data_IF_770199532631
#
_entry.id   IF_770199532631
#
_cell.length_a   1.000
_cell.length_b   1.000
_cell.length_c   1.000
_cell.angle_alpha   90.00
_cell.angle_beta   90.00
_cell.angle_gamma   90.00
#
_symmetry.space_group_name_H-M   'P 1'
#
loop_
_entity.id
_entity.type
_entity.pdbx_description
1 polymer ?
#
# COMPACT_ATOMS: atom_id res chain seq x y z
N UNK A 1 -3.50 27.24 5.52
CA UNK A 1 -2.32 26.38 4.92
C UNK A 1 -3.59 25.57 4.68
N UNK A 2 -3.54 25.11 3.34
CA UNK A 2 -3.99 23.89 3.04
C UNK A 2 -3.37 22.44 3.48
N UNK A 3 -4.47 21.86 3.76
CA UNK A 3 -3.92 20.20 4.24
C UNK A 3 -3.23 19.67 3.06
N UNK A 4 -2.35 18.88 4.20
CA UNK A 4 -1.26 17.82 3.22
C UNK A 4 -1.90 16.78 2.37
N UNK A 5 -1.72 15.96 1.17
CA UNK A 5 -2.44 15.23 0.98
C UNK A 5 -1.43 13.94 0.37
N UNK A 6 -2.01 12.70 0.75
CA UNK A 6 -1.35 11.44 0.92
C UNK A 6 -1.91 10.76 -0.31
N UNK A 7 -1.44 9.95 -1.15
CA UNK A 7 -2.25 9.16 -1.55
C UNK A 7 -1.28 7.42 -1.77
N UNK A 8 -2.21 6.88 -1.12
CA UNK A 8 -1.62 5.29 -0.70
C UNK A 8 -2.06 4.53 -1.66
N UNK A 9 -0.80 3.53 -2.14
CA UNK A 9 -1.51 2.98 -2.97
C UNK A 9 -0.93 1.28 -2.63
N UNK A 10 -2.09 0.78 -2.90
CA UNK A 10 -2.22 -1.05 -1.99
C UNK A 10 -2.99 -1.66 -2.65
N UNK A 11 -2.70 -2.73 -2.61
CA UNK A 11 -4.16 -3.91 -3.28
C UNK A 11 -3.34 -5.07 -3.35
N UNK A 12 -4.26 -6.17 -3.78
CA UNK A 12 -4.49 -7.39 -3.78
C UNK A 12 -4.49 -8.48 -2.34
N UNK A 13 -4.05 -8.13 -1.49
CA UNK A 13 -3.68 -8.92 -0.36
C UNK A 13 -3.91 -8.11 1.07
N UNK A 14 -4.54 -8.91 2.05
CA UNK A 14 -4.54 -7.74 3.19
C UNK A 14 -2.93 -7.49 4.21
N UNK A 15 -2.21 -8.01 3.51
CA UNK A 15 -0.95 -7.78 3.75
C UNK A 15 -0.34 -6.59 3.71
N UNK A 16 -0.92 -6.08 2.29
CA UNK A 16 -0.28 -4.49 1.68
C UNK A 16 -1.71 -3.56 2.23
N UNK A 17 -2.83 -4.06 2.72
CA UNK A 17 -4.15 -3.20 2.98
C UNK A 17 -3.99 -2.65 4.00
N UNK A 18 -4.08 -3.49 4.99
CA UNK A 18 -4.11 -3.08 6.59
C UNK A 18 -3.11 -2.53 7.09
N UNK A 19 -1.63 -2.69 6.90
CA UNK A 19 -0.81 -2.18 7.22
C UNK A 19 -0.77 0.43 6.55
N UNK A 20 -1.72 -0.17 4.94
CA UNK A 20 -1.67 1.05 4.47
C UNK A 20 -2.88 1.29 5.31
N UNK A 21 -4.08 0.84 5.89
CA UNK A 21 -4.89 1.73 6.61
C UNK A 21 -4.49 2.19 8.04
N UNK A 22 -3.51 1.34 8.45
CA UNK A 22 -2.78 1.89 10.08
C UNK A 22 -2.26 3.15 9.48
N UNK A 23 -1.69 3.13 8.51
CA UNK A 23 -0.91 4.33 8.04
C UNK A 23 -1.94 5.95 8.07
N UNK A 24 -3.14 5.22 7.52
CA UNK A 24 -3.79 6.24 7.01
C UNK A 24 -4.22 6.38 8.18
N UNK A 25 -4.38 5.80 9.38
CA UNK A 25 -5.40 6.56 10.35
C UNK A 25 -4.35 7.33 10.94
N UNK A 26 -3.11 7.02 11.14
CA UNK A 26 -2.01 7.74 12.15
C UNK A 26 -1.26 9.35 11.10
N UNK A 27 -1.83 9.41 9.56
CA UNK A 27 -1.24 10.07 8.98
C UNK A 27 -3.24 11.38 9.34
N UNK A 28 -4.37 11.22 8.98
CA UNK A 28 -5.58 11.23 9.54
C UNK A 28 -5.58 12.20 10.92
N UNK A 29 -4.98 11.96 11.80
CA UNK A 29 -5.35 12.46 13.12
C UNK A 29 -3.69 13.38 12.93
N UNK A 30 -3.16 13.44 12.10
CA UNK A 30 -2.05 15.07 11.84
C UNK A 30 -2.32 15.78 11.14
N UNK A 31 -4.31 15.39 10.53
CA UNK A 31 -4.21 16.73 9.37
C UNK A 31 -4.31 16.36 8.09
N UNK A 32 -3.96 15.58 7.40
CA UNK A 32 -3.77 14.69 6.64
C UNK A 32 -5.02 14.26 5.91
N UNK A 33 -4.97 14.74 4.26
CA UNK A 33 -6.24 14.36 3.75
C UNK A 33 -5.47 13.22 2.70
N UNK A 34 -6.62 11.64 3.12
CA UNK A 34 -5.99 10.38 2.65
C UNK A 34 -6.91 10.14 1.45
N UNK A 35 -6.06 9.55 0.57
CA UNK A 35 -6.77 8.99 -1.00
C UNK A 35 -6.06 7.64 -1.28
N UNK A 36 -6.81 6.95 -1.58
CA UNK A 36 -6.53 5.44 -2.00
C UNK A 36 -6.62 5.56 -3.30
N UNK A 37 -5.19 4.38 -3.90
CA UNK A 37 -5.43 4.20 -5.43
C UNK A 37 -5.17 2.60 -5.04
N UNK A 38 -6.47 1.51 -5.98
CA UNK A 38 -6.81 0.59 -5.65
C UNK A 38 -7.38 -0.33 -6.98
N UNK A 39 -7.62 -1.14 -6.97
CA UNK A 39 -8.16 -1.96 -8.30
C UNK A 39 -9.78 -1.98 -7.58
N UNK A 40 -10.60 -1.84 -8.37
CA UNK A 40 -12.25 -1.78 -8.50
C UNK A 40 -12.47 -2.94 -7.92
N UNK A 41 -11.70 -3.89 -8.13
CA UNK A 41 -12.18 -5.55 -7.99
C UNK A 41 -11.52 -6.12 -7.31
N UNK A 42 -10.17 -5.41 -6.80
CA UNK A 42 -10.02 -5.78 -5.18
C UNK A 42 -10.58 -5.76 -4.05
N UNK A 43 -9.92 -6.46 -3.17
CA UNK A 43 -9.78 -6.76 -1.46
C UNK A 43 -10.01 -5.35 -1.00
N UNK A 44 -8.96 -4.43 -1.48
CA UNK A 44 -9.59 -2.65 -1.27
C UNK A 44 -10.47 -2.26 -1.44
N UNK A 45 -11.23 -2.60 -2.49
CA UNK A 45 -12.26 -1.91 -3.01
C UNK A 45 -13.72 -2.16 -1.42
N UNK A 46 -13.33 -3.61 -1.08
CA UNK A 46 -14.25 -3.64 -0.14
C UNK A 46 -14.10 -2.97 1.32
N UNK A 47 -12.45 -2.95 1.75
CA UNK A 47 -12.02 -2.90 2.82
C UNK A 47 -11.81 -0.96 3.63
N UNK A 48 -11.43 -0.73 2.18
CA UNK A 48 -10.89 0.91 1.98
C UNK A 48 -12.03 1.71 2.42
N UNK A 49 -13.21 1.54 1.96
CA UNK A 49 -14.28 2.82 1.94
C UNK A 49 -15.16 2.62 2.98
N UNK A 50 -14.60 1.39 3.63
CA UNK A 50 -15.07 1.15 5.55
C UNK A 50 -14.23 1.72 6.70
N UNK A 51 -13.14 2.85 6.02
CA UNK A 51 -12.61 3.51 6.94
C UNK A 51 -12.77 4.94 6.54
N UNK A 52 -13.85 5.24 5.50
CA UNK A 52 -14.12 6.86 4.85
C UNK A 52 -12.65 7.09 4.17
N UNK A 53 -12.36 6.69 3.71
CA UNK A 53 -11.27 7.07 3.07
C UNK A 53 -11.65 7.03 1.05
N UNK A 54 -11.54 8.11 0.33
CA UNK A 54 -12.05 8.12 -0.97
C UNK A 54 -11.00 7.49 -1.70
N UNK A 55 -11.56 6.58 -2.43
CA UNK A 55 -10.95 5.12 -3.75
C UNK A 55 -10.75 5.74 -4.65
N UNK A 56 -9.50 6.09 -5.75
CA UNK A 56 -9.34 6.11 -7.23
C UNK A 56 -9.22 5.19 -7.81
N UNK A 57 -9.30 4.59 -8.56
CA UNK A 57 -9.41 2.80 -9.10
C UNK A 57 -8.75 3.17 -10.82
N UNK A 58 -7.97 2.37 -10.12
CA UNK A 58 -6.92 1.63 -11.75
C UNK A 58 -6.88 0.32 -11.74
N UNK A 59 -7.86 -0.03 -13.05
CA UNK A 59 -7.28 -1.56 -13.68
C UNK A 59 -6.21 -2.55 -14.09
N UNK A 60 -5.78 -2.62 -12.95
CA UNK A 60 -4.74 -3.10 -13.40
C UNK A 60 -4.51 -4.63 -11.99
N UNK A 61 -3.86 -5.70 -12.45
CA UNK A 61 -3.87 -7.20 -12.54
C UNK A 61 -2.59 -7.64 -12.29
N UNK A 62 -2.37 -8.59 -11.80
CA UNK A 62 -1.08 -9.49 -11.66
C UNK A 62 -1.56 -10.58 -13.10
N UNK A 63 -0.09 -10.73 -13.54
CA UNK A 63 -0.13 -11.82 -14.60
C UNK A 63 0.34 -13.04 -14.63
N UNK A 64 0.61 -13.79 -13.11
CA UNK A 64 0.97 -14.52 -12.86
C UNK A 64 0.17 -15.98 -13.27
N UNK A 65 0.79 -16.38 -13.15
CA UNK A 65 0.37 -17.85 -13.57
C UNK A 65 -0.78 -17.74 -15.17
N UNK A 66 -0.77 -16.71 -16.02
CA UNK A 66 -1.66 -16.21 -17.17
C UNK A 66 -1.02 -16.87 -18.30
N UNK A 67 -1.40 -17.11 -19.34
CA UNK A 67 -0.74 -17.02 -20.61
C UNK A 67 0.06 -16.47 -21.42
N UNK A 68 0.35 -16.59 -22.51
CA UNK A 68 1.12 -16.20 -23.10
C UNK A 68 0.67 -14.46 -23.90
N UNK A 69 -0.53 -14.84 -23.89
CA UNK A 69 -1.39 -13.94 -25.02
C UNK A 69 -1.18 -12.43 -23.84
N UNK A 70 -1.59 -12.97 -22.47
CA UNK A 70 -1.54 -12.30 -21.36
C UNK A 70 -0.24 -11.01 -21.27
N UNK A 71 1.01 -11.75 -21.54
CA UNK A 71 2.42 -11.18 -21.70
C UNK A 71 2.33 -10.26 -22.97
N UNK A 72 2.20 -10.42 -23.42
CA UNK A 72 1.76 -9.78 -24.95
C UNK A 72 1.33 -8.26 -24.86
N UNK A 73 -0.16 -8.68 -24.27
CA UNK A 73 -1.33 -7.35 -23.81
C UNK A 73 -0.69 -6.58 -22.66
N UNK A 74 0.44 -6.77 -21.94
CA UNK A 74 0.81 -6.46 -20.65
C UNK A 74 0.93 -4.75 -20.99
N UNK A 75 1.90 -4.55 -22.13
CA UNK A 75 2.13 -3.24 -22.11
C UNK A 75 0.81 -1.98 -22.16
N UNK A 76 -0.20 -2.61 -23.09
CA UNK A 76 -0.92 -1.95 -23.52
C UNK A 76 -1.75 -1.77 -21.84
N UNK A 77 -2.30 -2.74 -21.17
CA UNK A 77 -2.53 -2.92 -20.37
C UNK A 77 -1.79 -1.85 -18.87
N UNK A 78 -0.59 -1.58 -18.99
CA UNK A 78 0.00 -1.36 -18.28
C UNK A 78 -0.34 0.48 -18.35
N UNK A 79 -0.18 0.81 -19.67
CA UNK A 79 -0.25 2.27 -20.56
C UNK A 79 -1.92 2.56 -20.17
N UNK A 80 -2.69 2.06 -19.94
CA UNK A 80 -4.30 2.18 -19.63
C UNK A 80 -4.32 2.41 -18.32
N UNK A 81 -3.47 1.31 -17.26
CA UNK A 81 -3.41 1.95 -16.06
C UNK A 81 -2.78 3.13 -15.56
N UNK A 82 -1.68 3.40 -16.55
CA UNK A 82 -1.04 4.41 -16.21
C UNK A 82 -1.82 6.06 -16.62
N UNK A 83 -2.87 5.66 -17.60
CA UNK A 83 -4.07 6.56 -18.05
C UNK A 83 -4.96 6.99 -16.82
N UNK A 84 -5.28 6.04 -15.97
CA UNK A 84 -5.84 5.85 -15.23
C UNK A 84 -5.65 6.60 -13.96
N UNK A 85 -4.49 6.47 -13.59
CA UNK A 85 -3.34 6.48 -12.31
C UNK A 85 -3.34 7.53 -12.47
N UNK A 86 -3.12 8.42 -13.59
CA UNK A 86 -2.77 10.17 -14.28
C UNK A 86 -3.89 10.93 -13.52
N UNK A 87 -5.24 10.13 -14.20
CA UNK A 87 -6.58 10.63 -13.92
C UNK A 87 -6.75 11.63 -11.93
N UNK A 88 -6.37 10.04 -11.41
CA UNK A 88 -6.48 10.12 -10.30
C UNK A 88 -5.15 11.31 -9.30
N UNK A 89 -4.11 11.35 -9.91
CA UNK A 89 -3.29 12.33 -9.60
C UNK A 89 -3.55 14.23 -9.53
N UNK A 90 -4.36 14.12 -10.96
CA UNK A 90 -4.98 15.27 -11.64
C UNK A 90 -6.02 15.72 -10.42
N UNK A 91 -7.00 14.74 -10.03
CA UNK A 91 -7.86 14.67 -8.95
C UNK A 91 -7.49 15.00 -7.31
N UNK A 92 -6.43 14.06 -7.32
CA UNK A 92 -5.82 14.11 -5.91
C UNK A 92 -4.79 15.48 -5.33
N UNK A 93 -3.83 15.93 -6.46
CA UNK A 93 -3.11 16.54 -6.54
C UNK A 93 -2.26 16.23 -5.36
N UNK A 94 -1.72 14.98 -5.13
CA UNK A 94 -1.45 14.66 -3.98
C UNK A 94 0.16 15.37 -3.77
N UNK A 95 0.56 15.64 -2.21
CA UNK A 95 2.23 15.91 -2.29
C UNK A 95 2.78 14.98 -1.68
N UNK A 96 2.67 13.76 -1.71
CA UNK A 96 3.34 12.45 -1.31
C UNK A 96 2.58 10.99 -1.66
N UNK A 97 3.21 10.15 -2.55
CA UNK A 97 2.41 8.63 -2.63
C UNK A 97 3.27 7.84 -1.61
N UNK A 98 2.43 6.92 -0.77
CA UNK A 98 2.67 5.74 -0.47
C UNK A 98 2.29 4.27 -1.18
N UNK A 99 3.57 3.83 -1.33
CA UNK A 99 2.90 2.80 -1.75
C UNK A 99 3.68 1.41 -0.61
N UNK A 100 2.66 0.75 -0.64
CA UNK A 100 2.68 -0.08 0.05
C UNK A 100 2.72 -1.99 -0.39
N UNK A 101 2.27 -1.25 -2.06
CA UNK A 101 2.51 -2.93 -2.40
C UNK A 101 1.37 -3.54 -3.09
N UNK A 102 1.79 -4.51 -4.34
CA UNK A 102 0.43 -5.26 -5.16
C UNK A 102 0.68 -4.57 -6.48
N UNK A 103 -0.12 -5.34 -7.28
CA UNK A 103 0.42 -4.67 -9.05
C UNK A 103 -0.17 -3.27 -9.17
N UNK A 104 -0.89 -2.75 -8.04
CA UNK A 104 -1.72 -1.61 -8.50
C UNK A 104 -0.33 -0.47 -8.40
N UNK A 105 0.33 -0.65 -7.29
CA UNK A 105 0.91 0.19 -7.09
C UNK A 105 2.01 0.83 -8.41
N UNK A 106 2.50 -0.39 -9.69
CA UNK A 106 3.31 -0.24 -10.30
C UNK A 106 3.29 1.24 -10.97
N UNK A 107 1.60 1.25 -11.74
CA UNK A 107 1.12 2.25 -12.65
C UNK A 107 1.18 3.78 -12.15
N UNK A 108 0.90 3.70 -10.67
CA UNK A 108 0.42 4.72 -9.97
C UNK A 108 2.26 5.73 -9.83
N UNK A 109 3.18 4.68 -9.62
CA UNK A 109 4.58 4.24 -9.09
C UNK A 109 5.33 5.10 -10.28
N UNK A 110 5.01 5.14 -11.52
CA UNK A 110 5.51 5.27 -12.82
C UNK A 110 4.79 6.54 -12.97
N UNK A 111 3.54 6.99 -12.65
CA UNK A 111 2.87 8.30 -13.10
C UNK A 111 3.41 9.04 -11.54
N UNK A 112 3.61 9.05 -10.59
CA UNK A 112 4.64 9.65 -9.49
C UNK A 112 5.58 10.40 -9.69
N UNK A 113 6.67 9.03 -10.47
CA UNK A 113 7.67 9.52 -11.01
C UNK A 113 7.81 10.90 -12.46
N UNK A 114 7.21 10.42 -13.07
CA UNK A 114 6.83 11.03 -14.21
C UNK A 114 6.12 12.49 -13.77
N UNK A 115 5.21 12.88 -12.70
CA UNK A 115 5.15 13.91 -12.37
C UNK A 115 5.64 14.59 -11.20
N UNK A 116 6.82 13.91 -10.87
CA UNK A 116 7.72 14.58 -9.65
C UNK A 116 7.58 14.37 -8.41
N UNK A 117 6.67 13.95 -8.47
CA UNK A 117 5.69 13.22 -6.60
C UNK A 117 6.49 12.40 -6.26
N UNK A 118 7.15 12.78 -4.87
CA UNK A 118 7.69 11.57 -4.38
C UNK A 118 6.73 10.70 -3.68
N UNK A 119 7.74 9.71 -3.86
CA UNK A 119 7.31 8.19 -3.30
C UNK A 119 7.75 7.64 -2.43
N UNK A 120 7.04 7.18 -1.23
CA UNK A 120 7.74 6.28 -0.13
C UNK A 120 7.20 5.00 -0.58
N UNK A 121 8.03 4.10 -0.38
CA UNK A 121 7.91 2.66 -0.28
C UNK A 121 7.72 2.17 1.16
N UNK A 122 6.92 1.34 1.44
CA UNK A 122 6.93 0.54 2.32
C UNK A 122 6.94 -1.24 1.89
N UNK A 123 8.01 -1.58 2.47
CA UNK A 123 7.60 -3.29 2.24
C UNK A 123 7.96 -3.92 3.61
N UNK A 124 6.73 -4.79 3.33
CA UNK A 124 5.73 -5.73 4.66
C UNK A 124 6.40 -7.07 5.15
N UNK A 125 6.65 -7.79 3.96
CA UNK A 125 7.29 -9.09 3.67
C UNK A 125 9.01 -8.87 4.13
N UNK A 126 9.43 -10.34 4.32
CA UNK A 126 10.86 -10.45 4.58
C UNK A 126 11.15 -10.81 2.68
N UNK A 127 10.83 -11.00 2.32
CA UNK A 127 10.87 -10.95 0.50
C UNK A 127 10.01 -10.12 -0.05
N UNK A 128 11.25 -9.02 -0.70
CA UNK A 128 10.22 -8.11 -1.14
C UNK A 128 9.56 -8.23 -2.33
N UNK A 129 8.63 -8.18 -2.27
CA UNK A 129 7.67 -7.90 -4.10
C UNK A 129 7.73 -7.34 -5.19
N UNK A 130 7.87 -8.22 -6.35
CA UNK A 130 8.43 -7.64 -7.64
C UNK A 130 7.89 -6.04 -7.95
N UNK A 131 6.60 -5.85 -7.58
CA UNK A 131 6.53 -4.25 -7.43
C UNK A 131 7.28 -3.30 -7.05
N UNK A 132 7.29 -3.49 -5.44
CA UNK A 132 8.07 -2.84 -4.63
C UNK A 132 9.47 -2.55 -4.75
N UNK A 133 10.16 -3.77 -5.12
CA UNK A 133 11.64 -4.03 -6.14
C UNK A 133 11.75 -3.35 -7.57
N UNK A 134 10.45 -3.16 -7.99
CA UNK A 134 10.87 -2.37 -9.00
C UNK A 134 10.79 -0.85 -9.32
N UNK A 135 9.92 -0.63 -8.37
CA UNK A 135 9.93 1.01 -7.75
C UNK A 135 11.00 1.60 -7.13
N UNK A 136 11.46 0.48 -6.03
CA UNK A 136 12.37 0.92 -4.83
C UNK A 136 13.25 1.63 -6.12
N UNK A 137 14.01 1.97 -7.18
CA UNK A 137 14.85 2.75 -8.09
C UNK A 137 14.17 4.13 -8.00
N UNK A 138 13.03 4.39 -7.87
CA UNK A 138 12.89 5.87 -7.99
C UNK A 138 12.36 6.50 -7.00
N UNK A 139 12.13 5.47 -5.87
CA UNK A 139 11.49 5.86 -4.46
C UNK A 139 12.21 7.03 -4.25
N UNK A 140 12.09 8.04 -3.23
CA UNK A 140 12.78 9.01 -2.58
C UNK A 140 13.26 8.43 -0.96
N UNK A 141 12.42 7.37 -0.65
CA UNK A 141 12.28 6.14 0.73
C UNK A 141 12.13 5.57 0.58
N UNK A 142 12.60 4.14 0.97
CA UNK A 142 12.39 2.52 1.07
C UNK A 142 12.15 2.03 2.17
N UNK A 143 11.21 1.77 2.68
CA UNK A 143 10.92 1.29 4.59
C UNK A 143 10.96 0.04 4.36
N UNK A 144 11.09 -0.87 5.66
CA UNK A 144 10.95 -1.98 5.60
C UNK A 144 10.70 -2.69 6.94
N UNK A 145 10.17 -3.51 7.13
CA UNK A 145 9.50 -4.00 8.39
C UNK A 145 10.29 -5.14 8.68
N UNK A 146 11.44 -5.67 8.29
CA UNK A 146 12.57 -6.91 8.42
C UNK A 146 13.38 -5.97 7.97
N UNK A 147 15.10 -6.56 8.78
CA UNK A 147 15.82 -6.05 8.29
C UNK A 147 16.51 -6.81 7.15
N UNK A 148 17.12 -6.20 5.56
CA UNK A 148 17.58 -6.98 5.18
C UNK A 148 16.37 -7.49 3.81
N UNK A 149 15.37 -6.94 4.12
CA UNK A 149 14.26 -7.40 2.87
C UNK A 149 14.61 -6.74 1.64
N UNK A 150 15.28 -5.63 1.89
CA UNK A 150 15.73 -4.53 0.29
C UNK A 150 16.80 -3.78 1.48
N UNK A 151 18.29 -3.96 -0.01
CA UNK A 151 19.26 -2.72 -0.38
C UNK A 151 18.85 -1.39 0.57
N UNK A 152 19.45 -0.43 1.09
CA UNK A 152 18.95 0.81 0.94
C UNK A 152 17.96 0.87 1.68
N UNK A 153 17.29 0.37 2.07
CA UNK A 153 15.89 0.84 3.08
C UNK A 153 16.26 1.14 4.74
N UNK A 154 15.66 1.82 4.78
CA UNK A 154 15.04 2.11 6.23
C UNK A 154 14.85 1.18 6.77
N UNK A 155 14.58 0.31 7.86
CA UNK A 155 14.34 -0.65 8.65
C UNK A 155 13.35 -0.18 9.99
N UNK A 156 11.83 0.17 9.27
CA UNK A 156 10.62 0.85 10.39
C UNK A 156 9.97 0.18 11.63
N UNK A 157 9.93 -1.62 11.09
CA UNK A 157 9.07 -2.27 11.84
C UNK A 157 7.63 -2.21 10.61
N UNK A 158 6.91 -3.37 10.64
CA UNK A 158 5.47 -3.29 9.89
C UNK A 158 4.27 -2.63 11.02
N UNK A 159 3.86 -1.33 10.38
CA UNK A 159 2.77 -1.04 10.96
C UNK A 159 1.73 -1.73 11.11
N UNK A 160 1.38 -1.27 12.63
CA UNK A 160 0.13 -2.37 12.99
C UNK A 160 -0.86 -1.43 13.57
N UNK A 161 -2.55 -1.80 13.27
CA UNK A 161 -3.82 -1.37 13.88
C UNK A 161 -3.80 -1.13 15.16
N UNK A 162 -3.89 0.08 15.63
CA UNK A 162 -3.71 0.29 17.28
C UNK A 162 -5.08 -0.29 18.18
N UNK A 163 -5.80 -1.12 17.76
CA UNK A 163 -6.83 -2.13 18.06
C UNK A 163 -5.60 -3.26 18.66
N UNK A 164 -5.06 -4.02 17.51
CA UNK A 164 -3.83 -4.66 18.13
C UNK A 164 -2.78 -4.32 18.74
N UNK A 165 -2.25 -3.44 18.70
CA UNK A 165 -1.37 -2.72 19.69
C UNK A 165 -1.30 -2.40 20.84
N UNK A 166 -3.27 -2.53 21.31
CA UNK A 166 -3.60 -2.02 22.95
C UNK A 166 -3.73 -3.41 23.44
N UNK A 167 -3.76 -4.46 22.50
CA UNK A 167 -3.34 -5.87 22.58
C UNK A 167 -2.78 -5.88 23.93
N UNK A 168 -3.27 -6.56 25.39
CA UNK A 168 -2.04 -6.67 26.78
C UNK A 168 -1.15 -7.89 26.70
N UNK A 169 -0.49 -7.74 26.54
CA UNK A 169 1.05 -8.58 26.87
C UNK A 169 0.29 -10.25 27.23
N UNK A 170 1.17 -11.18 26.76
CA UNK A 170 0.29 -12.23 26.60
C UNK A 170 0.21 -12.91 28.11
N UNK A 171 1.50 -12.36 28.68
CA UNK A 171 1.59 -12.62 30.54
C UNK A 171 0.80 -11.98 31.20
N UNK A 172 -0.28 -10.79 30.93
CA UNK A 172 -1.38 -10.30 31.44
C UNK A 172 -2.68 -10.65 31.09
N UNK A 173 -2.96 -11.29 29.81
CA UNK A 173 -4.27 -12.05 28.78
C UNK A 173 -4.17 -13.53 29.67
N UNK A 174 -2.94 -13.83 29.66
CA UNK A 174 -3.71 -15.60 30.39
C UNK A 174 -2.92 -15.86 31.31
N UNK A 175 -2.71 -14.88 32.72
CA UNK A 175 -2.91 -14.94 33.89
C UNK A 175 -3.75 -15.56 34.60
N UNK A 176 -4.70 -15.24 34.24
CA UNK A 176 -6.30 -16.23 35.29
C UNK A 176 -6.46 -16.69 34.05
N UNK A 177 -6.33 -17.16 33.10
CA UNK A 177 -6.77 -18.11 31.96
C UNK A 177 -6.68 -19.75 32.76
N UNK A 178 -7.89 -20.39 33.00
CA UNK A 178 -7.97 -22.09 33.50
C UNK A 178 -8.85 -22.61 32.15
N UNK A 179 -8.65 -24.05 32.60
CA UNK A 179 -9.11 -24.82 30.88
C UNK A 179 -8.47 -24.76 29.83
N UNK A 180 -8.67 -25.65 28.75
CA UNK A 180 -7.75 -26.24 27.58
C UNK A 180 -7.97 -25.10 26.83
N UNK A 181 -6.39 -24.99 26.42
CA UNK A 181 -6.42 -24.03 24.58
C UNK A 181 -7.61 -24.60 23.76
N UNK A 182 -7.89 -23.48 23.25
CA UNK A 182 -9.13 -23.14 22.45
C UNK A 182 -8.21 -23.16 21.08
N UNK A 183 -8.24 -23.66 20.34
CA UNK A 183 -7.34 -23.78 18.98
C UNK A 183 -7.93 -23.46 18.14
#
# INVERSE_FOLDING_TARGET
MSAKRVLIMAGGTGGHIFPGLAVAEQLRERGWEIFWLGNPDGMEALLVPQHDIEMKHVHFQGFRGKGLMAKLRMPLRLHRACGEAKKAFKQVRPHVVLGMGGYVTVPGGLVARKLGVPMVLHEQNSVAGMANRFLARFAARVLVAFPGAMSRAVWVGNPVNRAISAIPAPELRYRERSGPLKV
#
